data_IF_626993778048
#
_entry.id   IF_626993778048
#
_cell.length_a   1.000
_cell.length_b   1.000
_cell.length_c   1.000
_cell.angle_alpha   90.00
_cell.angle_beta   90.00
_cell.angle_gamma   90.00
#
_symmetry.space_group_name_H-M   'P 1'
#
loop_
_entity.id
_entity.type
_entity.pdbx_description
1 polymer ?
#
# COMPACT_ATOMS: atom_id res chain seq x y z
N UNK A 1 9.65 37.71 -1.74
CA UNK A 1 9.28 38.43 -2.82
C UNK A 1 7.95 37.85 -3.55
N UNK A 2 7.18 38.42 -4.21
CA UNK A 2 5.64 37.33 -4.55
C UNK A 2 5.64 37.88 -6.43
N UNK A 3 6.18 36.59 -6.66
CA UNK A 3 6.05 36.76 -8.49
C UNK A 3 4.06 36.20 -8.50
N UNK A 4 3.52 37.28 -8.35
CA UNK A 4 1.92 36.79 -8.88
C UNK A 4 1.90 36.67 -10.12
N UNK A 5 1.28 35.68 -10.61
CA UNK A 5 -0.06 34.75 -10.01
C UNK A 5 1.00 33.40 -10.10
N UNK A 6 1.92 33.35 -10.15
CA UNK A 6 3.14 32.09 -10.34
C UNK A 6 3.66 31.36 -9.03
N UNK A 7 3.94 32.16 -8.16
CA UNK A 7 4.16 31.74 -6.63
C UNK A 7 3.77 32.60 -5.49
N UNK A 8 3.22 31.95 -4.98
CA UNK A 8 2.78 31.96 -3.40
C UNK A 8 3.10 31.45 -2.24
N UNK A 9 3.75 31.85 -1.50
CA UNK A 9 4.26 31.39 -0.01
C UNK A 9 3.88 31.71 0.90
N UNK A 10 3.03 31.17 1.58
CA UNK A 10 2.18 31.55 3.75
C UNK A 10 3.17 30.63 3.97
N UNK A 11 3.22 31.51 5.33
CA UNK A 11 3.77 31.17 6.43
C UNK A 11 2.89 31.26 7.27
N UNK A 12 2.26 30.75 8.16
CA UNK A 12 1.33 30.95 9.98
C UNK A 12 2.18 30.25 11.18
N UNK A 13 2.48 31.00 11.88
CA UNK A 13 3.11 30.37 13.09
C UNK A 13 1.91 29.98 13.98
N UNK A 14 1.95 29.20 14.86
CA UNK A 14 1.05 29.24 16.33
C UNK A 14 1.82 28.77 17.17
N UNK A 15 1.44 28.97 18.33
CA UNK A 15 2.07 28.79 19.82
C UNK A 15 2.64 27.03 19.18
N UNK A 16 4.09 26.98 19.34
CA UNK A 16 4.26 25.23 19.21
C UNK A 16 4.21 24.49 17.86
N UNK A 17 3.95 25.03 16.83
CA UNK A 17 3.53 24.79 15.50
C UNK A 17 4.16 25.68 14.27
N UNK A 18 4.62 25.28 13.57
CA UNK A 18 5.09 26.42 11.93
C UNK A 18 4.63 25.46 10.94
N UNK A 19 3.08 26.35 10.15
CA UNK A 19 3.15 25.63 9.24
C UNK A 19 3.65 27.07 8.05
N UNK A 20 4.01 26.19 7.04
CA UNK A 20 5.11 26.49 5.56
C UNK A 20 3.68 26.15 4.72
N UNK A 21 3.34 26.95 3.52
CA UNK A 21 2.94 26.32 2.34
C UNK A 21 3.42 27.23 1.18
N UNK A 22 3.75 26.52 0.14
CA UNK A 22 4.57 26.45 -1.31
C UNK A 22 3.07 26.66 -2.42
N UNK A 23 2.00 27.43 -3.21
CA UNK A 23 2.28 27.38 -4.27
C UNK A 23 2.25 28.01 -5.44
N UNK A 24 2.27 26.73 -6.69
CA UNK A 24 2.73 27.48 -7.56
C UNK A 24 1.66 27.02 -8.67
N UNK A 25 1.60 28.60 -9.21
CA UNK A 25 -0.06 28.53 -10.83
C UNK A 25 -1.26 28.16 -9.43
N UNK A 26 -1.71 28.60 -8.86
CA UNK A 26 -2.39 28.45 -8.04
C UNK A 26 -3.15 26.99 -7.26
N UNK A 27 -3.09 26.24 -8.20
CA UNK A 27 -3.34 24.75 -7.85
C UNK A 27 -2.56 23.72 -8.74
N UNK A 28 -1.76 24.30 -9.81
CA UNK A 28 -0.55 23.21 -10.15
C UNK A 28 0.03 22.38 -9.52
N UNK A 29 0.74 22.99 -8.12
CA UNK A 29 1.85 22.40 -7.13
C UNK A 29 1.06 23.37 -6.14
N UNK A 30 0.92 22.26 -5.20
CA UNK A 30 1.64 22.96 -3.65
C UNK A 30 2.26 21.89 -2.62
N UNK A 31 2.87 22.68 -1.90
CA UNK A 31 3.40 21.71 -0.79
C UNK A 31 3.56 22.79 0.62
N UNK A 32 2.78 21.38 1.08
CA UNK A 32 2.44 22.34 3.12
C UNK A 32 3.18 21.50 3.73
N UNK A 33 4.04 21.72 4.41
CA UNK A 33 4.65 21.25 6.10
C UNK A 33 3.76 21.88 7.09
N UNK A 34 3.82 21.23 7.95
CA UNK A 34 3.44 21.66 8.94
C UNK A 34 4.73 20.97 10.19
N UNK A 35 5.32 21.49 10.75
CA UNK A 35 6.15 21.03 11.71
C UNK A 35 5.76 21.76 13.53
N UNK A 36 5.41 20.85 14.22
CA UNK A 36 5.04 21.14 15.47
C UNK A 36 5.62 20.39 16.54
N UNK A 37 5.48 20.59 17.71
CA UNK A 37 6.20 19.28 18.74
C UNK A 37 5.89 17.66 19.00
N UNK A 38 4.81 17.41 18.66
CA UNK A 38 4.35 16.29 18.62
C UNK A 38 4.80 15.84 17.15
N UNK A 39 5.19 16.15 16.37
CA UNK A 39 5.69 15.48 14.51
C UNK A 39 5.69 16.75 13.52
N UNK A 40 6.20 16.08 12.41
CA UNK A 40 5.66 16.99 11.50
C UNK A 40 4.41 16.38 10.46
N UNK A 41 3.64 17.21 9.63
CA UNK A 41 2.66 16.56 8.56
C UNK A 41 3.13 17.20 7.21
N UNK A 42 3.40 16.91 6.20
CA UNK A 42 3.81 16.73 4.57
C UNK A 42 2.75 16.52 3.96
N UNK A 43 1.82 18.04 3.02
CA UNK A 43 1.22 17.18 1.83
C UNK A 43 1.69 18.32 0.75
N UNK A 44 2.12 17.04 -0.17
CA UNK A 44 1.86 17.86 -1.50
C UNK A 44 0.71 17.35 -2.63
N UNK A 45 0.29 18.07 -3.28
CA UNK A 45 -0.73 17.91 -4.19
C UNK A 45 0.12 18.51 -5.65
N UNK A 46 0.17 17.64 -6.39
CA UNK A 46 0.35 18.07 -7.97
C UNK A 46 -0.50 17.80 -9.30
N UNK A 47 -1.39 18.99 -8.97
CA UNK A 47 -2.36 18.50 -10.00
C UNK A 47 -2.12 18.47 -11.43
N UNK A 48 -2.87 17.67 -12.42
CA UNK A 48 -4.00 16.83 -11.99
C UNK A 48 -2.95 15.29 -12.11
N UNK A 49 -2.23 14.82 -11.60
CA UNK A 49 -1.36 14.00 -11.65
C UNK A 49 -1.04 13.12 -10.79
N UNK A 50 -1.03 13.43 -9.30
CA UNK A 50 -0.85 13.00 -7.88
C UNK A 50 -1.06 13.92 -6.70
N UNK A 51 -1.17 13.48 -5.97
CA UNK A 51 -1.40 13.65 -4.40
C UNK A 51 -0.09 13.05 -3.53
N UNK A 52 0.29 13.46 -2.55
CA UNK A 52 1.17 13.15 -1.84
C UNK A 52 1.11 13.78 -0.02
N UNK A 53 0.59 12.42 1.02
CA UNK A 53 0.68 13.02 1.93
C UNK A 53 1.48 11.67 3.12
N UNK A 54 1.82 12.51 4.17
CA UNK A 54 2.06 12.39 5.31
C UNK A 54 2.04 12.77 6.95
N UNK A 55 1.43 11.45 7.90
CA UNK A 55 0.81 12.31 8.69
C UNK A 55 2.00 12.48 9.66
N UNK A 56 1.39 12.55 11.28
CA UNK A 56 2.52 13.11 11.86
C UNK A 56 3.18 12.00 12.95
N UNK A 57 2.63 10.98 12.63
CA UNK A 57 2.48 9.61 13.27
C UNK A 57 3.48 8.57 12.21
N UNK A 58 4.15 9.31 10.67
CA UNK A 58 4.63 8.40 10.11
C UNK A 58 3.84 8.18 8.81
N UNK A 59 2.31 8.13 8.76
CA UNK A 59 1.24 7.32 7.85
C UNK A 59 1.33 8.29 6.13
N UNK A 60 1.80 7.27 5.54
CA UNK A 60 2.12 7.66 4.04
C UNK A 60 1.25 7.21 3.08
N UNK A 61 0.05 8.52 2.80
CA UNK A 61 -0.70 8.19 1.33
C UNK A 61 -0.30 8.60 0.38
N UNK A 62 -0.53 8.13 -1.23
CA UNK A 62 -0.11 8.59 -2.30
C UNK A 62 -1.11 8.00 -3.18
N UNK A 63 -1.67 9.13 -4.02
CA UNK A 63 -3.04 8.77 -5.49
C UNK A 63 -2.06 9.32 -6.25
N UNK A 64 -2.77 8.41 -7.31
CA UNK A 64 -1.82 8.97 -9.04
C UNK A 64 -3.60 10.13 -9.14
N UNK A 65 -3.59 10.60 -10.19
CA UNK A 65 -4.63 11.36 -10.78
C UNK A 65 -5.78 12.13 -9.47
N UNK A 66 -5.34 13.27 -9.17
CA UNK A 66 -5.83 13.93 -8.00
C UNK A 66 -6.61 15.11 -8.31
N UNK A 67 -7.59 14.47 -9.34
CA UNK A 67 -8.41 15.81 -10.14
C UNK A 67 -9.37 16.67 -9.69
N UNK A 68 -9.88 16.90 -8.11
CA UNK A 68 -11.32 17.42 -7.70
C UNK A 68 -10.31 18.12 -6.01
N UNK A 69 -9.46 17.27 -5.90
CA UNK A 69 -8.67 17.11 -4.67
C UNK A 69 -7.78 19.13 -4.75
N UNK A 70 -7.53 19.13 -5.22
CA UNK A 70 -6.33 20.30 -5.16
C UNK A 70 -7.86 21.51 -5.44
N UNK A 71 -8.52 21.72 -5.83
CA UNK A 71 -10.00 22.37 -5.69
C UNK A 71 -10.59 22.57 -4.41
N UNK A 72 -10.87 21.46 -3.94
CA UNK A 72 -11.66 20.74 -2.99
C UNK A 72 -10.53 20.48 -1.76
N UNK A 73 -9.94 21.47 -1.18
CA UNK A 73 -8.56 20.55 -0.33
C UNK A 73 -9.67 20.73 1.24
N UNK A 74 -9.69 19.40 2.34
CA UNK A 74 -10.18 19.19 3.20
C UNK A 74 -11.42 18.55 3.01
N UNK A 75 -11.90 18.27 2.03
CA UNK A 75 -13.11 17.85 1.73
C UNK A 75 -13.23 15.78 1.85
N UNK A 76 -12.98 15.57 3.15
CA UNK A 76 -13.00 13.74 3.51
C UNK A 76 -13.97 12.93 2.75
N UNK A 77 -15.57 13.76 2.96
CA UNK A 77 -16.12 13.26 2.16
C UNK A 77 -15.91 12.90 0.84
N UNK A 78 -15.44 13.70 -0.15
CA UNK A 78 -14.91 13.69 -1.88
C UNK A 78 -13.82 12.54 -1.92
N UNK A 79 -13.17 12.82 -1.06
CA UNK A 79 -11.46 12.52 -0.74
C UNK A 79 -11.94 10.79 -0.66
N UNK A 80 -13.02 10.23 0.07
CA UNK A 80 -13.11 8.97 0.42
C UNK A 80 -14.44 8.78 -0.21
N UNK A 81 -15.37 8.53 -1.08
CA UNK A 81 -15.97 8.17 -1.93
C UNK A 81 -15.71 8.71 -3.44
N UNK A 82 -15.27 9.55 -4.32
CA UNK A 82 -14.87 10.13 -5.26
C UNK A 82 -13.66 9.76 -5.76
N UNK A 83 -12.75 9.81 -5.42
CA UNK A 83 -11.27 9.78 -5.29
C UNK A 83 -11.14 8.90 -6.24
N UNK A 84 -11.27 7.56 -5.21
CA UNK A 84 -10.95 5.86 -5.44
C UNK A 84 -11.70 5.96 -7.55
N UNK A 85 -12.46 6.92 -7.27
CA UNK A 85 -13.28 6.44 -9.05
C UNK A 85 -12.38 7.15 -9.72
N UNK A 86 -11.14 7.84 -10.19
CA UNK A 86 -10.01 8.31 -10.67
C UNK A 86 -8.95 8.04 -10.68
N UNK A 87 -8.84 7.68 -9.10
CA UNK A 87 -7.36 6.73 -9.14
C UNK A 87 -6.92 5.81 -9.55
N UNK A 88 -5.68 6.27 -10.52
CA UNK A 88 -4.95 4.79 -11.28
C UNK A 88 -4.64 3.73 -10.22
N UNK A 89 -3.56 4.44 -9.52
CA UNK A 89 -2.60 4.43 -8.49
C UNK A 89 -3.23 4.83 -7.22
N UNK A 90 -2.82 3.97 -5.97
CA UNK A 90 -2.82 4.47 -4.50
C UNK A 90 -1.90 3.53 -3.95
N UNK A 91 -1.09 4.37 -3.09
CA UNK A 91 -0.43 3.43 -2.49
C UNK A 91 -0.46 3.98 -0.94
N UNK A 92 -0.63 3.14 0.37
CA UNK A 92 -0.63 3.27 1.49
C UNK A 92 0.66 2.80 2.47
N UNK A 93 0.96 3.68 3.38
CA UNK A 93 2.01 3.00 4.16
C UNK A 93 1.92 2.94 5.79
N UNK A 94 1.77 2.27 6.46
CA UNK A 94 1.59 2.45 8.08
C UNK A 94 3.10 2.77 8.39
N UNK A 95 2.75 3.52 9.46
CA UNK A 95 4.37 3.61 10.40
C UNK A 95 4.80 2.54 10.72
N UNK A 96 4.25 0.93 11.16
CA UNK A 96 4.34 0.14 11.72
C UNK A 96 4.99 -0.74 10.35
N UNK A 97 5.04 -0.30 9.13
CA UNK A 97 6.08 -1.07 8.09
C UNK A 97 4.57 -2.16 7.15
N UNK A 98 3.54 -1.97 7.62
CA UNK A 98 2.66 -2.25 6.77
C UNK A 98 1.71 -1.62 5.24
N UNK A 99 1.85 -1.96 4.04
CA UNK A 99 1.80 -1.11 2.79
C UNK A 99 1.23 -1.69 1.40
N UNK A 100 -0.39 -1.31 1.66
CA UNK A 100 -0.86 -1.60 0.44
C UNK A 100 -0.67 -0.69 -0.74
N UNK A 101 -0.81 -1.33 -1.94
CA UNK A 101 -0.62 -1.30 -3.13
C UNK A 101 -1.63 -0.93 -3.68
N UNK A 102 -2.61 -0.52 -4.64
CA UNK A 102 -3.93 -0.85 -5.33
C UNK A 102 -3.58 -0.04 -6.73
N UNK A 103 -4.08 -0.83 -7.92
CA UNK A 103 -3.64 -0.46 -9.33
C UNK A 103 -5.44 -0.78 -9.80
N UNK A 104 -5.79 0.43 -10.62
CA UNK A 104 -6.62 0.57 -11.66
C UNK A 104 -8.18 0.06 -10.62
N UNK A 105 -8.06 0.74 -9.88
CA UNK A 105 -9.42 0.58 -8.87
C UNK A 105 -9.58 -1.12 -8.18
N UNK A 106 -8.29 -1.66 -7.42
CA UNK A 106 -8.45 -2.81 -6.76
C UNK A 106 -7.91 -4.08 -8.15
N UNK A 107 -8.06 -3.80 -9.43
CA UNK A 107 -7.69 -4.99 -10.25
C UNK A 107 -6.21 -5.55 -9.98
N UNK A 108 -5.27 -4.70 -9.64
CA UNK A 108 -4.27 -5.41 -8.63
C UNK A 108 -4.25 -4.44 -7.41
N UNK A 109 -3.99 -5.26 -6.43
CA UNK A 109 -3.95 -5.01 -5.50
C UNK A 109 -3.03 -5.86 -4.43
N UNK A 110 -1.94 -5.41 -3.98
CA UNK A 110 -0.64 -6.02 -3.06
C UNK A 110 -0.52 -5.25 -2.20
N UNK A 111 -0.41 -6.23 -0.63
CA UNK A 111 -0.91 -5.69 0.63
C UNK A 111 0.50 -6.65 1.09
N UNK A 112 1.34 -5.83 1.83
CA UNK A 112 2.76 -6.25 2.70
C UNK A 112 2.47 -5.79 4.31
N UNK A 113 2.55 -6.93 4.90
CA UNK A 113 1.87 -6.91 6.45
C UNK A 113 2.92 -7.50 6.75
N UNK A 114 3.16 -7.12 8.33
CA UNK A 114 4.19 -8.00 9.48
C UNK A 114 3.93 -9.48 9.34
N UNK A 115 2.68 -10.00 9.43
CA UNK A 115 1.94 -11.15 9.25
C UNK A 115 2.51 -11.86 8.04
N UNK A 116 2.93 -11.34 6.93
CA UNK A 116 2.68 -11.91 5.92
C UNK A 116 2.28 -10.49 4.44
N UNK A 117 2.34 -11.66 3.21
CA UNK A 117 1.88 -10.89 1.97
C UNK A 117 0.34 -11.22 1.21
N UNK A 118 -0.35 -10.73 0.73
CA UNK A 118 -1.43 -10.69 -0.08
C UNK A 118 -1.31 -10.14 -1.33
N UNK A 119 -1.59 -10.81 -2.27
CA UNK A 119 -1.97 -10.47 -3.76
C UNK A 119 -3.45 -10.61 -4.08
N UNK A 120 -3.97 -9.38 -4.61
CA UNK A 120 -5.02 -9.89 -5.66
C UNK A 120 -5.71 -9.33 -6.76
N UNK A 121 -5.41 -10.24 -7.76
CA UNK A 121 -5.83 -9.62 -9.03
C UNK A 121 -7.09 -10.05 -10.07
N UNK A 122 -7.60 -8.71 -10.38
CA UNK A 122 -9.38 -8.87 -10.65
C UNK A 122 -10.07 -9.34 -9.20
N UNK A 123 -10.27 -8.07 -8.76
CA UNK A 123 -10.52 -8.50 -7.59
C UNK A 123 -10.31 -9.79 -6.76
N UNK A 124 -11.87 -10.65 -6.71
CA UNK A 124 -11.63 -12.14 -6.13
C UNK A 124 -10.94 -13.26 -6.92
N UNK A 125 -11.14 -12.73 -7.84
CA UNK A 125 -10.80 -13.86 -9.01
C UNK A 125 -8.76 -14.92 -9.03
N UNK A 126 -8.28 -14.19 -8.40
CA UNK A 126 -7.17 -14.91 -8.29
C UNK A 126 -6.65 -13.82 -7.05
N UNK A 127 -6.51 -14.78 -5.72
CA UNK A 127 -6.21 -14.15 -4.52
C UNK A 127 -4.75 -15.01 -3.92
N UNK A 128 -3.42 -14.84 -3.92
CA UNK A 128 -2.14 -15.68 -3.58
C UNK A 128 -2.28 -14.87 -1.77
N UNK A 129 -2.10 -15.70 -0.82
CA UNK A 129 -1.92 -15.09 0.53
C UNK A 129 -0.87 -15.92 0.68
N UNK A 130 0.86 -15.09 1.89
CA UNK A 130 1.69 -15.90 2.19
C UNK A 130 1.85 -15.13 4.06
N UNK A 131 2.15 -16.33 4.92
CA UNK A 131 1.51 -16.00 6.11
C UNK A 131 3.52 -16.94 6.42
N UNK A 132 4.22 -16.28 7.69
CA UNK A 132 5.70 -16.91 8.16
C UNK A 132 4.98 -18.84 8.07
N UNK A 133 3.67 -19.16 8.29
CA UNK A 133 3.61 -20.85 8.14
C UNK A 133 2.56 -21.16 7.69
N UNK A 134 2.13 -20.18 6.69
CA UNK A 134 0.89 -20.92 5.77
C UNK A 134 1.05 -19.82 4.60
N UNK A 135 0.72 -20.78 3.24
CA UNK A 135 0.41 -20.11 2.10
C UNK A 135 -1.20 -20.46 1.49
N UNK A 136 -2.17 -19.56 0.82
CA UNK A 136 -3.13 -19.96 0.09
C UNK A 136 -3.07 -18.91 -0.70
N UNK A 137 -3.35 -20.17 -2.08
CA UNK A 137 -3.81 -19.65 -3.27
C UNK A 137 -5.49 -19.78 -3.45
N UNK A 138 -6.23 -19.22 -4.08
CA UNK A 138 -7.54 -19.25 -4.88
C UNK A 138 -7.70 -18.34 -5.49
N UNK A 139 -8.22 -19.39 -6.33
CA UNK A 139 -8.93 -19.08 -7.87
C UNK A 139 -10.63 -19.25 -8.00
N UNK A 140 -10.91 -18.01 -8.80
CA UNK A 140 -12.74 -17.46 -9.04
C UNK A 140 -13.31 -17.49 -7.58
N UNK A 141 -12.74 -16.57 -6.88
CA UNK A 141 -13.53 -16.53 -5.49
C UNK A 141 -12.94 -17.53 -4.37
N UNK A 142 -12.56 -18.29 -4.60
CA UNK A 142 -12.09 -19.53 -3.78
C UNK A 142 -13.17 -20.88 -4.30
N UNK A 143 -13.88 -20.46 -5.80
CA UNK A 143 -13.85 -22.35 -5.96
C UNK A 143 -12.94 -23.35 -6.33
N UNK A 144 -11.04 -22.86 -6.46
CA UNK A 144 -10.23 -23.55 -6.07
C UNK A 144 -9.36 -22.68 -4.94
N UNK A 145 -9.12 -23.43 -4.04
CA UNK A 145 -8.51 -23.34 -2.89
C UNK A 145 -7.45 -24.32 -2.69
N UNK A 146 -5.88 -23.79 -2.77
CA UNK A 146 -4.71 -24.23 -2.36
C UNK A 146 -4.34 -23.65 -0.93
N UNK A 147 -4.21 -24.74 -0.05
CA UNK A 147 -3.30 -24.43 1.40
C UNK A 147 -2.23 -25.09 1.49
N UNK A 148 -1.23 -24.72 1.70
CA UNK A 148 0.01 -25.09 2.48
C UNK A 148 0.07 -24.73 3.51
N UNK A 149 0.60 -25.39 5.04
CA UNK A 149 0.63 -25.08 5.98
C UNK A 149 1.56 -25.79 6.23
N UNK A 150 2.85 -25.85 6.85
CA UNK A 150 3.79 -26.76 7.54
C UNK A 150 4.09 -27.90 7.35
N UNK A 151 4.01 -28.04 6.19
CA UNK A 151 4.37 -29.52 5.05
C UNK A 151 3.27 -30.46 4.92
N UNK A 152 1.65 -29.36 5.28
CA UNK A 152 0.74 -30.28 4.96
C UNK A 152 0.05 -29.73 3.80
N UNK A 153 -0.71 -30.15 2.79
CA UNK A 153 -0.99 -29.24 1.82
C UNK A 153 -2.36 -29.92 1.39
N UNK A 154 -3.67 -29.00 1.12
CA UNK A 154 -4.69 -29.54 0.67
C UNK A 154 -5.20 -28.78 -0.42
N UNK A 155 -6.35 -29.32 -0.78
CA UNK A 155 -7.04 -28.57 -2.10
C UNK A 155 -8.60 -28.68 -2.58
N UNK A 156 -8.91 -27.81 -1.93
CA UNK A 156 -10.79 -27.44 -2.35
C UNK A 156 -10.72 -27.35 -3.71
N UNK A 157 -12.35 -27.88 -3.41
CA UNK A 157 -13.13 -27.24 -4.88
C UNK A 157 -14.56 -26.92 -4.37
N UNK A 158 -14.85 -25.77 -4.50
CA UNK A 158 -16.38 -25.16 -4.54
C UNK A 158 -16.65 -25.14 -2.99
N UNK A 159 -15.48 -25.14 -1.76
CA UNK A 159 -15.92 -25.25 -0.36
C UNK A 159 -15.45 -26.65 0.11
N UNK A 160 -15.47 -27.75 -0.66
CA UNK A 160 -15.02 -29.25 -0.10
C UNK A 160 -13.85 -29.45 -0.64
N UNK A 161 -13.27 -30.12 0.64
CA UNK A 161 -11.64 -30.62 0.62
C UNK A 161 -11.75 -31.86 -0.45
N UNK A 162 -10.99 -31.44 -1.83
CA UNK A 162 -10.70 -32.67 -2.20
C UNK A 162 -9.89 -33.81 -2.06
N UNK A 163 -8.28 -33.19 -1.75
CA UNK A 163 -7.18 -33.81 -1.26
C UNK A 163 -6.24 -33.42 0.21
N UNK A 164 -6.24 -33.82 0.76
CA UNK A 164 -4.77 -33.43 1.46
C UNK A 164 -3.87 -34.56 1.71
N UNK A 165 -2.42 -33.84 1.67
CA UNK A 165 -1.41 -34.88 1.97
C UNK A 165 -0.11 -34.00 1.96
N UNK A 166 0.51 -34.86 3.32
CA UNK A 166 1.89 -34.18 4.27
C UNK A 166 3.19 -34.59 2.97
N UNK A 167 3.65 -33.52 2.41
CA UNK A 167 5.08 -33.87 2.15
C UNK A 167 6.03 -34.41 3.47
N UNK A 168 6.08 -35.55 2.87
CA UNK A 168 7.36 -36.30 4.18
C UNK A 168 8.64 -35.21 3.88
N UNK A 169 9.51 -34.21 4.63
CA UNK A 169 10.62 -34.17 4.77
C UNK A 169 11.48 -34.73 4.09
N UNK A 170 12.01 -34.80 2.76
CA UNK A 170 13.08 -35.52 2.36
C UNK A 170 14.47 -35.02 2.89
N UNK A 171 14.69 -36.02 3.85
CA UNK A 171 16.66 -35.84 4.67
C UNK A 171 17.02 -35.88 3.74
N UNK A 172 17.44 -33.98 3.32
CA UNK A 172 18.65 -33.66 2.69
C UNK A 172 19.86 -34.53 3.10
N UNK A 173 20.27 -35.55 1.92
CA UNK A 173 21.07 -36.46 1.96
C UNK A 173 22.79 -35.80 1.83
N UNK A 174 22.94 -35.49 3.85
CA UNK A 174 24.28 -34.80 4.31
C UNK A 174 25.35 -35.88 3.13
N UNK A 175 25.58 -35.30 1.74
CA UNK A 175 27.01 -35.84 1.58
C UNK A 175 28.11 -36.09 2.40
N UNK A 176 28.14 -36.85 3.36
CA UNK A 176 29.34 -36.95 4.06
C UNK A 176 30.32 -37.36 3.50
N UNK A 177 31.62 -36.28 2.76
CA UNK A 177 32.36 -35.98 2.58
C UNK A 177 33.47 -37.29 2.72
N UNK A 178 32.98 -38.41 2.73
CA UNK A 178 34.55 -39.25 3.19
C UNK A 178 36.03 -38.89 2.76
N UNK A 179 36.45 -38.58 4.00
CA UNK A 179 37.97 -37.91 3.89
C UNK A 179 38.93 -38.90 2.74
N UNK A 180 39.17 -38.65 1.66
CA UNK A 180 40.26 -39.47 1.08
C UNK A 180 41.80 -39.02 1.02
N UNK A 181 42.50 -39.09 2.49
CA UNK A 181 43.64 -38.37 2.23
C UNK A 181 44.57 -39.60 0.78
N UNK A 182 45.10 -38.85 0.10
CA UNK A 182 46.26 -39.52 -0.37
C UNK A 182 46.95 -38.41 -0.96
#
# INVERSE_FOLDING_TARGET
>A
AVLFPLFIRQREEYIGSRRERYRILWYLYSDAREEGRDGSTRRIDAWPFARYERDREGAVYFQTLALLEAFLPRNEWIERNYSPLWSLYSYRANPAGESVHSFLWNLLRHEETQAGLSIEVLGPLLAYRETDTAARFSLLGGLLRYDATGGERSLHLGGAELVTWSETPQPVATLEAAGGIR
#
